data_IF_699592946565
#
_entry.id   IF_699592946565
#
_cell.length_a   1.000
_cell.length_b   1.000
_cell.length_c   1.000
_cell.angle_alpha   90.00
_cell.angle_beta   90.00
_cell.angle_gamma   90.00
#
_symmetry.space_group_name_H-M   'P 1'
#
loop_
_entity.id
_entity.type
_entity.pdbx_description
1 polymer ?
#
# COMPACT_ATOMS: atom_id res chain seq x y z
N UNK A 1 2.71 34.40 -6.58
CA UNK A 1 3.42 33.16 -7.38
C UNK A 1 4.21 32.39 -6.65
N UNK A 2 4.11 31.20 -5.61
CA UNK A 2 4.80 30.35 -4.84
C UNK A 2 4.05 29.10 -5.15
N UNK A 3 5.15 28.14 -5.26
CA UNK A 3 5.03 26.73 -5.80
C UNK A 3 4.94 25.95 -4.61
N UNK A 4 3.36 25.81 -4.49
CA UNK A 4 3.19 25.24 -2.69
C UNK A 4 3.90 23.99 -3.03
N UNK A 5 4.55 23.62 -2.10
CA UNK A 5 5.16 22.27 -1.56
C UNK A 5 4.35 20.90 -1.23
N UNK A 6 4.49 19.47 -1.67
CA UNK A 6 3.93 18.75 -1.34
C UNK A 6 4.03 18.66 0.63
N UNK A 7 2.78 18.66 1.09
CA UNK A 7 2.78 18.24 2.14
C UNK A 7 2.24 16.56 2.82
N UNK A 8 2.86 16.06 3.53
CA UNK A 8 2.80 14.84 3.69
C UNK A 8 0.67 14.32 4.33
N UNK A 9 0.44 15.31 4.29
CA UNK A 9 -1.33 15.34 5.41
C UNK A 9 -2.43 15.51 4.37
N UNK A 10 -2.23 15.04 3.53
CA UNK A 10 -3.62 15.10 2.09
C UNK A 10 -3.80 13.61 1.59
N UNK A 11 -5.33 13.10 1.85
CA UNK A 11 -5.76 12.21 0.98
C UNK A 11 -5.93 12.16 -0.25
N UNK A 12 -5.82 13.07 -1.08
CA UNK A 12 -6.11 13.29 -2.60
C UNK A 12 -5.03 12.28 -3.33
N UNK A 13 -4.57 11.58 -2.97
CA UNK A 13 -3.34 11.45 -3.94
C UNK A 13 -3.27 9.59 -4.46
N UNK A 14 -4.19 9.35 -4.23
CA UNK A 14 -4.36 7.69 -5.27
C UNK A 14 -5.03 7.73 -6.39
N UNK A 15 -6.27 8.63 -6.67
CA UNK A 15 -6.62 9.08 -8.17
C UNK A 15 -5.66 9.55 -8.88
N UNK A 16 -5.12 11.09 -8.86
CA UNK A 16 -4.49 11.63 -9.37
C UNK A 16 -2.48 11.68 -9.43
N UNK A 17 -2.34 10.41 -8.93
CA UNK A 17 -0.78 10.02 -8.94
C UNK A 17 -0.44 9.48 -10.23
N UNK A 18 0.70 10.41 -11.23
CA UNK A 18 1.19 10.13 -12.41
C UNK A 18 1.72 8.53 -11.99
N UNK A 19 1.96 7.45 -12.96
CA UNK A 19 2.11 6.09 -12.88
C UNK A 19 3.40 5.22 -11.91
N UNK A 20 4.36 5.98 -11.51
CA UNK A 20 5.70 5.97 -10.88
C UNK A 20 4.88 5.95 -9.51
N UNK A 21 4.07 7.31 -8.90
CA UNK A 21 3.99 7.30 -8.04
C UNK A 21 3.40 6.16 -7.21
N UNK A 22 2.32 5.43 -8.37
CA UNK A 22 1.09 4.91 -7.82
C UNK A 22 2.32 3.14 -6.92
N UNK A 23 3.03 2.83 -8.19
CA UNK A 23 4.13 1.86 -7.64
C UNK A 23 5.18 2.33 -6.19
N UNK A 24 4.99 3.45 -5.83
CA UNK A 24 6.00 3.97 -4.62
C UNK A 24 4.81 3.83 -3.50
N UNK A 25 3.91 3.96 -3.79
CA UNK A 25 2.94 3.80 -3.05
C UNK A 25 1.95 2.49 -2.68
N UNK A 26 1.83 2.03 -3.54
CA UNK A 26 1.94 0.12 -2.73
C UNK A 26 3.30 -0.20 -1.87
N UNK A 27 4.01 -0.08 -2.51
CA UNK A 27 5.39 -0.46 -2.05
C UNK A 27 5.70 -0.16 -0.19
N UNK A 28 5.21 1.49 -0.36
CA UNK A 28 5.31 2.08 0.90
C UNK A 28 4.06 1.19 1.77
N UNK A 29 2.88 1.11 1.42
CA UNK A 29 1.34 0.36 1.78
C UNK A 29 2.27 -1.17 2.58
N UNK A 30 3.06 -1.82 1.88
CA UNK A 30 3.99 -2.81 2.55
C UNK A 30 4.38 -2.79 3.38
N UNK A 31 5.21 -1.62 3.81
CA UNK A 31 6.42 -1.63 4.61
C UNK A 31 5.84 -1.09 6.17
N UNK A 32 4.92 -0.18 5.89
CA UNK A 32 4.91 1.17 7.08
C UNK A 32 3.51 0.06 7.96
N UNK A 33 3.61 0.59 9.35
CA UNK A 33 2.53 0.31 10.12
C UNK A 33 0.83 0.70 9.81
N UNK A 34 -0.09 -0.09 10.14
CA UNK A 34 -1.30 0.35 9.68
C UNK A 34 -1.63 1.34 10.34
N UNK A 35 -1.29 1.80 11.66
CA UNK A 35 -1.69 2.97 12.78
C UNK A 35 -1.32 4.29 11.52
N UNK A 36 -0.10 4.20 10.78
CA UNK A 36 0.42 5.43 9.81
C UNK A 36 -0.64 5.57 8.78
N UNK A 37 -1.19 4.48 8.45
CA UNK A 37 -1.47 4.97 7.09
C UNK A 37 -3.33 4.64 7.39
N UNK A 38 -4.31 3.97 7.93
CA UNK A 38 -5.12 4.12 8.46
C UNK A 38 -6.32 5.70 8.20
N UNK A 39 -5.44 6.66 9.04
CA UNK A 39 -6.41 8.02 8.96
C UNK A 39 -5.78 8.71 7.95
N UNK A 40 -5.00 8.47 7.03
CA UNK A 40 -4.83 8.69 5.67
C UNK A 40 -6.30 8.09 4.29
N UNK A 41 -6.59 7.20 4.45
CA UNK A 41 -7.34 6.29 3.91
C UNK A 41 -8.49 7.39 3.64
N UNK A 42 -9.27 7.25 2.73
CA UNK A 42 -10.33 8.01 2.10
C UNK A 42 -11.83 7.27 3.21
N UNK A 43 -13.05 7.82 3.27
CA UNK A 43 -14.05 7.37 3.93
C UNK A 43 -14.08 6.34 3.66
N UNK A 44 -14.92 5.46 4.41
CA UNK A 44 -15.17 3.60 4.47
C UNK A 44 -13.80 3.11 3.87
N UNK A 45 -12.58 3.39 3.66
CA UNK A 45 -11.43 2.04 2.97
C UNK A 45 -11.13 1.51 4.51
N UNK A 46 -10.82 0.37 4.27
CA UNK A 46 -10.40 -0.29 5.28
C UNK A 46 -8.90 -1.00 5.06
N UNK A 47 -7.96 -1.10 5.85
CA UNK A 47 -6.70 -1.52 5.48
C UNK A 47 -6.50 -3.08 6.69
N UNK A 48 -6.58 -4.12 6.68
CA UNK A 48 -6.55 -4.85 7.46
C UNK A 48 -5.65 -5.85 7.40
N UNK A 49 -4.86 -6.29 8.46
CA UNK A 49 -3.78 -6.73 8.67
C UNK A 49 -3.58 -8.25 9.23
N UNK A 50 -3.69 -9.14 9.06
CA UNK A 50 -3.79 -10.86 9.09
C UNK A 50 -2.15 -11.07 9.55
N UNK A 51 -1.26 -10.48 9.33
CA UNK A 51 0.02 -11.01 10.34
C UNK A 51 1.32 -12.04 8.90
N UNK A 52 0.71 -12.79 7.99
CA UNK A 52 0.83 -13.20 6.48
C UNK A 52 0.45 -12.29 5.68
N UNK A 53 -0.66 -11.71 5.68
CA UNK A 53 -1.49 -10.88 4.34
C UNK A 53 -1.96 -9.82 5.15
N UNK A 54 -1.84 -8.42 3.86
CA UNK A 54 -2.80 -7.56 4.40
C UNK A 54 -3.86 -6.93 3.10
N UNK A 55 -4.71 -6.72 3.55
CA UNK A 55 -5.78 -6.06 2.64
C UNK A 55 -5.91 -4.64 2.37
N UNK A 56 -6.52 -4.14 1.39
CA UNK A 56 -7.17 -3.12 1.29
C UNK A 56 -8.27 -2.71 0.73
N UNK A 57 -9.07 -2.60 1.20
CA UNK A 57 -10.53 -2.51 0.51
C UNK A 57 -11.01 -1.30 0.53
N UNK A 58 -11.70 -0.79 -0.77
CA UNK A 58 -12.37 0.61 -0.68
C UNK A 58 -14.06 0.25 0.12
N UNK A 59 -14.66 1.76 -0.05
CA UNK A 59 -15.78 2.00 0.75
C UNK A 59 -16.89 0.62 0.47
N UNK A 60 -16.75 0.19 -0.83
CA UNK A 60 -17.70 -1.10 -1.18
C UNK A 60 -17.08 -2.53 0.00
N UNK A 61 -16.32 -2.19 0.31
CA UNK A 61 -15.52 -3.15 0.97
C UNK A 61 -15.35 -4.64 -0.60
N UNK A 62 -14.97 -3.59 -1.62
CA UNK A 62 -13.84 -4.42 -2.79
C UNK A 62 -12.88 -4.52 -2.69
N UNK A 63 -11.52 -5.61 -2.11
CA UNK A 63 -10.45 -5.81 -2.34
C UNK A 63 -9.95 -5.20 -3.59
N UNK A 64 -8.84 -3.74 -3.17
CA UNK A 64 -8.09 -3.17 -3.90
C UNK A 64 -6.65 -3.70 -4.21
N UNK A 65 -6.06 -4.00 -3.33
CA UNK A 65 -4.52 -4.37 -3.29
C UNK A 65 -4.50 -5.69 -1.90
N UNK A 66 -3.78 -6.34 -2.41
CA UNK A 66 -3.65 -7.45 -1.47
C UNK A 66 -1.96 -7.50 -1.44
N UNK A 67 -1.30 -7.76 -0.41
CA UNK A 67 -0.10 -7.62 0.14
C UNK A 67 0.02 -9.46 0.80
N UNK A 68 1.13 -9.58 0.19
CA UNK A 68 1.83 -10.91 1.39
C UNK A 68 2.72 -10.83 1.61
N UNK A 69 3.35 -11.53 2.71
CA UNK A 69 4.82 -11.74 3.84
C UNK A 69 5.23 -12.87 4.27
N UNK A 70 6.14 -12.58 3.93
CA UNK A 70 7.21 -13.93 4.11
C UNK A 70 7.97 -13.83 5.61
N UNK A 71 7.79 -14.24 6.37
CA UNK A 71 8.73 -14.21 7.65
C UNK A 71 10.20 -15.09 7.23
N UNK A 72 10.90 -14.26 7.63
CA UNK A 72 12.36 -14.47 7.44
C UNK A 72 13.18 -14.29 8.70
N UNK A 73 13.98 -15.18 9.23
CA UNK A 73 14.61 -14.71 9.98
C UNK A 73 13.85 -13.93 11.33
N UNK A 74 12.56 -13.76 11.95
CA UNK A 74 11.87 -13.17 12.55
C UNK A 74 11.41 -11.61 12.36
N UNK A 75 11.99 -11.39 11.10
CA UNK A 75 10.88 -10.16 10.13
C UNK A 75 10.26 -10.32 9.09
N UNK A 76 9.27 -9.26 9.30
CA UNK A 76 8.16 -9.61 8.04
C UNK A 76 8.40 -9.43 7.09
N UNK A 77 8.43 -9.61 5.68
CA UNK A 77 9.04 -8.79 4.44
C UNK A 77 7.88 -9.25 3.38
N UNK A 78 7.74 -8.57 2.87
CA UNK A 78 6.42 -8.23 1.82
C UNK A 78 7.35 -8.86 0.51
N UNK A 79 6.79 -9.88 0.14
CA UNK A 79 6.99 -10.65 -1.11
C UNK A 79 6.19 -10.66 -2.31
N UNK A 80 5.20 -10.38 -2.18
CA UNK A 80 3.90 -10.07 -3.22
C UNK A 80 2.90 -8.90 -3.24
N UNK A 81 3.01 -7.98 -3.71
CA UNK A 81 1.61 -7.13 -3.98
C UNK A 81 0.48 -7.14 -5.06
N UNK A 82 -0.82 -7.77 -4.75
CA UNK A 82 -1.39 -8.03 -5.97
C UNK A 82 -2.79 -6.90 -5.82
N UNK A 83 -2.43 -5.65 -6.84
CA UNK A 83 -3.82 -4.30 -7.28
C UNK A 83 -4.99 -4.94 -8.49
N UNK A 84 -5.51 -5.22 -7.72
CA UNK A 84 -6.82 -5.85 -8.47
C UNK A 84 -7.98 -4.86 -9.57
N UNK A 85 -7.27 -3.17 -9.44
CA UNK A 85 -8.80 -2.56 -10.25
C UNK A 85 -7.59 -1.96 -11.52
N UNK A 86 -6.44 -1.76 -11.15
CA UNK A 86 -5.72 -1.32 -12.33
C UNK A 86 -4.66 -2.81 -13.08
N UNK A 87 -5.15 -3.92 -12.60
CA UNK A 87 -4.45 -5.23 -12.79
C UNK A 87 -3.11 -5.96 -13.01
N UNK A 88 -2.72 -5.46 -11.70
CA UNK A 88 -0.86 -5.63 -11.91
C UNK A 88 -0.47 -6.59 -11.10
N UNK A 89 0.52 -7.04 -10.48
CA UNK A 89 1.13 -7.65 -9.62
C UNK A 89 2.73 -7.65 -9.57
N UNK A 90 3.29 -6.99 -8.50
CA UNK A 90 4.36 -7.14 -7.88
C UNK A 90 5.16 -8.32 -7.22
N UNK A 91 6.46 -8.41 -7.67
CA UNK A 91 6.50 -9.85 -6.86
C UNK A 91 8.14 -8.73 -6.83
N UNK A 92 8.38 -9.16 -5.21
CA UNK A 92 9.89 -9.12 -4.65
C UNK A 92 10.26 -10.01 -4.26
N UNK A 93 11.84 -10.02 -5.31
CA UNK A 93 12.47 -10.83 -4.32
C UNK A 93 13.86 -10.28 -3.85
N UNK A 94 14.28 -11.08 -2.33
CA UNK A 94 15.27 -10.38 -1.84
C UNK A 94 16.77 -11.74 -2.20
N UNK A 95 17.27 -10.81 -2.88
CA UNK A 95 18.72 -11.48 -3.47
C UNK A 95 19.66 -11.08 -1.99
N UNK A 96 19.30 -12.40 -1.52
CA UNK A 96 20.68 -12.51 0.02
C UNK A 96 19.83 -13.47 1.31
N UNK A 97 20.97 -14.13 1.40
CA UNK A 97 20.61 -14.87 2.94
C UNK A 97 22.03 -14.39 3.70
#
# INVERSE_FOLDING_TARGET
>A
MMRKGCTPSSPSWCRSCRPPARFLADVMLSHWPISAWQPQLPTGWTLTDNGDKRELRNASGKLVTEIIYLNRKGKREPISIEQHVFKYHITIQYLGD
#
